data_IF_223584783080
#
_entry.id   IF_223584783080
#
_cell.length_a   1.000
_cell.length_b   1.000
_cell.length_c   1.000
_cell.angle_alpha   90.00
_cell.angle_beta   90.00
_cell.angle_gamma   90.00
#
_symmetry.space_group_name_H-M   'P 1'
#
loop_
_entity.id
_entity.type
_entity.pdbx_description
1 polymer ?
#
# COMPACT_ATOMS: atom_id res chain seq x y z
N UNK A 1 9.10 -20.32 8.46
CA UNK A 1 9.21 -19.21 8.55
C UNK A 1 10.46 -18.24 7.89
N UNK A 2 10.93 -17.39 8.45
CA UNK A 2 11.92 -16.55 7.51
C UNK A 2 13.14 -17.38 6.91
N UNK A 3 13.54 -18.54 7.13
CA UNK A 3 14.42 -19.19 6.73
C UNK A 3 14.10 -19.54 5.40
N UNK A 4 12.80 -19.98 5.36
CA UNK A 4 12.40 -21.24 4.01
C UNK A 4 11.80 -19.86 3.33
N UNK A 5 11.59 -18.41 3.38
CA UNK A 5 11.20 -17.32 2.58
C UNK A 5 12.92 -16.95 1.95
N UNK A 6 14.02 -16.98 2.54
CA UNK A 6 15.40 -17.08 1.75
C UNK A 6 15.52 -18.32 0.94
N UNK A 7 15.13 -19.03 1.38
CA UNK A 7 15.55 -20.31 0.35
C UNK A 7 15.06 -20.41 -1.18
N UNK A 8 13.38 -19.72 -0.89
CA UNK A 8 12.84 -19.72 -2.17
C UNK A 8 12.93 -18.55 -2.94
N UNK A 9 13.94 -17.83 -2.88
CA UNK A 9 14.27 -16.19 -3.28
C UNK A 9 15.47 -16.45 -3.44
N UNK A 10 15.97 -16.53 -4.80
CA UNK A 10 17.53 -16.21 -5.28
C UNK A 10 18.13 -14.90 -4.58
N UNK A 11 18.60 -15.20 -3.69
CA UNK A 11 19.35 -13.63 -3.22
C UNK A 11 18.76 -12.09 -3.92
N UNK A 12 17.95 -11.92 -2.76
CA UNK A 12 17.38 -10.27 -3.15
C UNK A 12 18.76 -9.71 -3.06
N UNK A 13 19.27 -8.65 -4.03
CA UNK A 13 19.95 -7.38 -3.72
C UNK A 13 18.92 -6.75 -3.06
N UNK A 14 19.29 -6.07 -1.76
CA UNK A 14 18.94 -5.26 -1.29
C UNK A 14 20.13 -3.59 -1.16
N UNK A 15 20.23 -2.46 -1.40
CA UNK A 15 20.41 -1.66 -1.43
C UNK A 15 20.11 -0.63 -0.82
N UNK A 16 20.80 0.11 0.33
CA UNK A 16 20.35 1.42 0.96
C UNK A 16 20.83 2.51 0.48
N UNK A 17 20.27 3.85 0.50
CA UNK A 17 20.09 4.86 0.15
C UNK A 17 19.19 6.22 0.49
N UNK A 18 19.88 7.10 0.74
CA UNK A 18 19.05 8.19 0.64
C UNK A 18 18.22 8.77 -0.20
N UNK A 19 17.30 9.51 0.09
CA UNK A 19 15.93 10.28 -0.70
C UNK A 19 17.36 10.93 -2.01
N UNK A 20 18.59 11.82 -1.40
CA UNK A 20 18.85 12.42 -2.25
C UNK A 20 19.99 11.84 -3.32
N UNK A 21 20.32 10.39 -2.47
CA UNK A 21 20.65 9.36 -3.76
C UNK A 21 20.27 8.05 -4.53
N UNK A 22 18.83 8.07 -4.11
CA UNK A 22 17.52 7.09 -4.55
C UNK A 22 17.23 7.49 -5.72
N UNK A 23 17.75 8.66 -5.89
CA UNK A 23 16.51 9.50 -8.12
C UNK A 23 16.74 8.49 -8.91
N UNK A 24 17.53 7.68 -9.12
CA UNK A 24 18.32 6.73 -10.42
C UNK A 24 16.97 5.43 -9.92
N UNK A 25 17.34 4.96 -8.65
CA UNK A 25 16.23 4.31 -8.03
C UNK A 25 14.82 4.43 -8.47
N UNK A 26 14.12 4.81 -7.88
CA UNK A 26 13.10 5.28 -8.01
C UNK A 26 12.67 5.83 -9.68
N UNK A 27 13.67 6.65 -10.47
CA UNK A 27 12.64 6.47 -11.85
C UNK A 27 13.08 4.50 -12.67
N UNK A 28 13.88 3.83 -12.08
CA UNK A 28 13.87 2.72 -12.96
C UNK A 28 12.92 1.43 -11.53
N UNK A 29 12.56 1.54 -10.58
CA UNK A 29 11.73 1.15 -9.67
C UNK A 29 10.59 0.64 -10.56
N UNK A 30 10.11 -0.52 -10.20
CA UNK A 30 8.30 -0.78 -10.92
C UNK A 30 7.50 -0.69 -9.99
N UNK A 31 8.00 -0.85 -8.99
CA UNK A 31 7.23 -1.12 -7.69
C UNK A 31 7.69 0.18 -6.55
N UNK A 32 6.92 1.11 -6.45
CA UNK A 32 7.07 2.43 -5.16
C UNK A 32 6.62 2.28 -4.06
N UNK A 33 6.74 1.73 -3.12
CA UNK A 33 5.61 2.36 -1.30
C UNK A 33 6.33 3.35 -0.90
N UNK A 34 5.60 4.23 -0.13
CA UNK A 34 6.14 5.12 0.63
C UNK A 34 5.60 4.97 1.80
N UNK A 35 6.58 4.28 2.68
CA UNK A 35 6.27 3.75 4.14
C UNK A 35 6.22 4.28 5.20
N UNK A 36 6.49 5.66 4.97
CA UNK A 36 6.86 7.18 5.53
C UNK A 36 5.41 7.63 6.14
N UNK A 37 5.74 7.93 7.42
CA UNK A 37 4.53 9.07 7.73
C UNK A 37 4.20 10.44 6.82
N UNK A 38 4.80 10.51 6.11
CA UNK A 38 5.22 11.54 5.37
C UNK A 38 3.45 11.60 4.24
N UNK A 39 2.63 12.57 4.52
CA UNK A 39 1.30 12.44 3.70
C UNK A 39 0.80 12.78 4.74
N UNK A 40 0.76 12.54 5.80
CA UNK A 40 -0.53 12.28 7.04
C UNK A 40 -1.23 13.22 6.83
N UNK A 41 -0.88 14.65 6.82
CA UNK A 41 -1.23 16.15 7.08
C UNK A 41 -1.51 16.42 5.44
N UNK A 42 -2.84 17.43 5.47
CA UNK A 42 -3.76 17.11 4.31
C UNK A 42 -2.36 18.39 3.25
N UNK A 43 -1.56 19.48 4.13
CA UNK A 43 -0.20 19.98 3.65
C UNK A 43 0.92 19.45 3.39
N UNK A 44 1.00 17.94 3.80
CA UNK A 44 2.01 17.50 3.82
C UNK A 44 2.64 17.47 2.21
N UNK A 45 4.09 17.21 1.78
CA UNK A 45 4.33 17.43 0.46
C UNK A 45 4.68 15.79 0.25
N UNK A 46 4.71 15.66 -1.30
CA UNK A 46 5.09 13.97 -1.25
C UNK A 46 6.66 13.44 -1.00
N UNK A 47 6.71 12.30 -0.23
CA UNK A 47 7.79 12.04 0.16
C UNK A 47 9.28 11.95 -0.24
N UNK A 48 8.97 12.15 -2.24
CA UNK A 48 10.41 12.28 -2.84
C UNK A 48 9.76 13.62 -3.56
N UNK A 49 10.60 13.66 -4.82
CA UNK A 49 10.68 14.45 -6.11
C UNK A 49 9.77 13.67 -7.37
N UNK A 50 8.56 13.58 -7.18
CA UNK A 50 7.35 13.08 -8.15
C UNK A 50 7.79 13.51 -9.70
N UNK A 51 8.61 13.76 -9.71
CA UNK A 51 8.98 14.39 -11.29
C UNK A 51 9.67 13.62 -12.13
N UNK A 52 9.89 12.42 -10.67
CA UNK A 52 10.73 10.90 -11.19
C UNK A 52 10.10 9.53 -11.59
N UNK A 53 8.53 10.19 -11.33
CA UNK A 53 7.52 8.74 -11.75
C UNK A 53 7.19 9.15 -13.46
N UNK A 54 7.06 7.78 -13.65
CA UNK A 54 7.18 7.66 -14.88
C UNK A 54 5.50 6.40 -15.41
N UNK A 55 5.39 6.30 -16.41
CA UNK A 55 3.98 5.06 -16.90
C UNK A 55 4.37 4.18 -16.79
N UNK A 56 3.71 3.14 -16.14
CA UNK A 56 4.00 1.50 -15.94
C UNK A 56 4.25 1.21 -14.56
N UNK A 57 4.66 2.52 -13.39
CA UNK A 57 4.88 2.03 -12.65
C UNK A 57 3.72 1.48 -11.51
N UNK A 58 3.60 0.52 -10.54
CA UNK A 58 2.86 1.24 -9.29
C UNK A 58 3.51 1.81 -8.22
N UNK A 59 2.22 2.36 -7.58
CA UNK A 59 2.77 3.30 -6.77
C UNK A 59 1.83 3.41 -5.38
N UNK A 60 2.37 2.57 -4.34
CA UNK A 60 1.69 2.62 -2.94
C UNK A 60 2.32 3.61 -2.19
N UNK A 61 0.90 4.15 -1.56
CA UNK A 61 1.08 5.10 -0.04
C UNK A 61 0.71 4.33 1.31
N UNK A 62 1.30 4.00 1.89
CA UNK A 62 0.91 3.33 3.19
C UNK A 62 -0.17 4.49 4.19
N UNK A 63 0.22 5.49 3.98
CA UNK A 63 -0.70 6.91 4.34
C UNK A 63 -2.22 6.47 3.61
N UNK A 64 -3.00 6.51 4.61
CA UNK A 64 -4.77 6.18 4.40
C UNK A 64 -5.65 7.56 5.30
N UNK A 65 -5.22 8.27 6.14
CA UNK A 65 -6.28 9.39 6.81
C UNK A 65 -6.82 10.24 6.57
N UNK A 66 -6.24 10.59 5.26
CA UNK A 66 -6.55 11.85 4.58
C UNK A 66 -7.21 11.44 3.34
N UNK A 67 -7.03 10.36 2.59
CA UNK A 67 -8.44 10.03 1.42
C UNK A 67 -6.82 10.02 0.70
N UNK A 68 -7.23 10.62 -1.05
CA UNK A 68 -5.77 10.61 -1.92
C UNK A 68 -4.90 11.56 -1.01
N UNK A 69 -3.37 10.94 -1.20
CA UNK A 69 -2.54 12.13 -0.33
C UNK A 69 -1.65 12.51 -1.57
N UNK A 70 -1.06 13.44 -1.69
CA UNK A 70 0.13 13.93 -2.83
C UNK A 70 0.72 13.14 -3.46
N UNK A 71 1.40 12.16 -3.06
CA UNK A 71 1.85 11.18 -3.95
C UNK A 71 0.72 10.19 -4.72
N UNK A 72 -0.24 9.65 -4.24
CA UNK A 72 -1.43 9.32 -4.65
C UNK A 72 -1.65 9.88 -6.07
N UNK A 73 -1.64 11.11 -6.26
CA UNK A 73 -2.25 12.14 -6.77
C UNK A 73 -1.51 12.69 -7.94
N UNK A 74 -0.08 12.81 -7.81
CA UNK A 74 1.19 12.77 -8.72
C UNK A 74 0.97 12.00 -9.35
N UNK A 75 1.12 10.65 -8.76
CA UNK A 75 1.37 9.28 -9.18
C UNK A 75 -0.24 9.20 -10.47
N UNK A 76 -1.30 9.26 -10.27
CA UNK A 76 -2.26 9.15 -11.26
C UNK A 76 -1.85 10.35 -12.16
N UNK A 77 -1.49 11.49 -12.13
CA UNK A 77 -1.04 12.75 -12.98
C UNK A 77 0.07 12.38 -13.97
N UNK A 78 1.01 11.24 -13.36
CA UNK A 78 2.09 10.73 -14.21
C UNK A 78 1.81 9.37 -14.84
N UNK A 79 0.43 9.48 -15.15
CA UNK A 79 -0.01 8.17 -15.81
C UNK A 79 0.96 6.71 -15.43
N UNK A 80 0.95 6.41 -14.18
CA UNK A 80 1.33 5.13 -13.34
C UNK A 80 0.46 4.62 -13.48
N UNK A 81 0.85 2.72 -13.92
CA UNK A 81 0.00 1.71 -14.43
C UNK A 81 -1.62 1.54 -13.19
N UNK A 82 -1.06 1.72 -11.78
CA UNK A 82 -1.86 2.00 -10.44
C UNK A 82 -1.04 3.15 -9.58
N UNK A 83 -2.28 3.39 -8.83
CA UNK A 83 -1.80 4.33 -7.48
C UNK A 83 -2.84 4.35 -6.33
N UNK A 84 -2.23 3.80 -5.79
CA UNK A 84 -3.58 3.57 -4.31
C UNK A 84 -2.47 4.14 -2.63
N UNK A 85 -3.26 4.50 -2.18
CA UNK A 85 -3.24 4.87 -0.57
C UNK A 85 -3.28 3.26 0.22
N UNK A 86 -3.50 3.57 1.47
CA UNK A 86 -3.08 1.88 2.45
C UNK A 86 -4.12 1.61 3.21
N UNK A 87 -5.10 2.29 2.34
CA UNK A 87 -6.83 2.07 2.89
C UNK A 87 -7.26 0.72 2.58
N UNK A 88 -6.99 -0.11 1.86
CA UNK A 88 -6.77 -0.98 1.38
C UNK A 88 -6.27 -2.43 2.21
N UNK A 89 -4.97 -2.15 2.68
CA UNK A 89 -4.18 -2.93 3.33
C UNK A 89 -4.47 -2.80 4.81
N UNK A 90 -5.21 -1.10 5.15
CA UNK A 90 -6.00 -1.57 6.61
C UNK A 90 -6.93 -2.19 6.40
N UNK A 91 -7.82 -2.13 5.62
CA UNK A 91 -9.76 -2.89 5.79
C UNK A 91 -8.97 -4.74 5.41
N UNK A 92 -7.79 -5.11 4.70
CA UNK A 92 -7.58 -6.74 4.44
C UNK A 92 -6.28 -6.82 5.97
N UNK A 93 -6.16 -6.31 6.95
CA UNK A 93 -6.07 -6.73 7.67
C UNK A 93 -6.62 -6.63 8.67
N UNK A 94 -7.49 -5.73 9.21
CA UNK A 94 -8.96 -6.00 9.98
C UNK A 94 -9.53 -7.35 9.03
N UNK A 95 -9.88 -7.55 8.60
CA UNK A 95 -10.86 -8.80 7.60
C UNK A 95 -9.55 -9.62 8.27
N UNK A 96 -8.49 -10.05 7.70
CA UNK A 96 -7.78 -11.57 8.66
C UNK A 96 -7.97 -11.35 10.12
N UNK A 97 -7.87 -10.02 10.87
CA UNK A 97 -7.79 -10.75 12.07
C UNK A 97 -9.30 -10.89 12.68
N UNK A 98 -10.38 -10.24 11.92
CA UNK A 98 -11.88 -10.92 12.62
C UNK A 98 -12.18 -12.08 12.35
N UNK A 99 -11.53 -12.65 10.66
CA UNK A 99 -11.56 -14.44 10.63
C UNK A 99 -10.77 -15.16 11.50
N UNK A 100 -9.53 -14.75 12.11
CA UNK A 100 -8.26 -15.27 13.00
C UNK A 100 -9.46 -15.44 14.05
N UNK A 101 -9.94 -14.09 14.89
CA UNK A 101 -10.61 -14.45 15.96
C UNK A 101 -12.05 -14.84 15.86
N UNK A 102 -12.72 -15.22 14.61
CA UNK A 102 -13.68 -16.06 14.79
C UNK A 102 -13.52 -17.26 14.63
N UNK A 103 -12.11 -17.61 14.47
CA UNK A 103 -12.01 -19.20 14.74
C UNK A 103 -11.38 -19.14 16.03
N UNK A 104 -10.88 -18.89 16.68
CA UNK A 104 -10.61 -18.68 17.68
C UNK A 104 -11.71 -19.25 18.90
N UNK A 105 -12.74 -18.08 18.63
CA UNK A 105 -13.80 -17.93 19.48
C UNK A 105 -14.90 -18.83 19.04
N UNK A 106 -14.71 -19.86 18.20
CA UNK A 106 -15.70 -20.44 17.57
C UNK A 106 -17.19 -20.00 16.65
N UNK A 107 -17.35 -18.67 16.57
CA UNK A 107 -18.22 -18.39 15.77
C UNK A 107 -17.74 -18.00 14.45
N UNK A 108 -18.58 -18.09 14.31
CA UNK A 108 -18.95 -18.10 12.66
C UNK A 108 -19.55 -16.94 11.70
N UNK A 109 -18.41 -16.05 11.03
CA UNK A 109 -18.71 -14.87 10.54
C UNK A 109 -19.47 -15.42 8.98
N UNK A 110 -20.83 -14.69 8.60
CA UNK A 110 -22.07 -15.58 7.31
C UNK A 110 -21.45 -14.86 6.33
N UNK A 111 -20.34 -14.33 6.19
CA UNK A 111 -19.71 -13.96 5.09
C UNK A 111 -18.04 -14.29 4.50
N UNK A 112 -18.08 -14.41 3.10
CA UNK A 112 -17.05 -14.63 2.63
C UNK A 112 -15.64 -13.56 2.37
N UNK A 113 -14.91 -14.26 2.78
CA UNK A 113 -13.13 -12.79 2.67
C UNK A 113 -13.38 -11.49 2.00
N UNK A 114 -13.87 -11.68 0.97
CA UNK A 114 -14.15 -10.75 0.01
C UNK A 114 -15.68 -9.83 0.34
N UNK A 115 -16.97 -10.48 0.71
CA UNK A 115 -17.71 -9.73 1.29
C UNK A 115 -17.39 -9.33 2.39
N UNK A 116 -16.29 -9.70 3.58
CA UNK A 116 -16.11 -8.54 4.23
C UNK A 116 -15.48 -8.05 4.45
N UNK A 117 -14.50 -7.73 3.16
CA UNK A 117 -13.58 -6.82 2.41
C UNK A 117 -14.64 -5.85 2.20
N UNK A 118 -15.46 -6.12 1.53
CA UNK A 118 -15.99 -4.84 1.00
C UNK A 118 -16.93 -4.27 1.92
N UNK A 119 -17.81 -4.95 2.37
CA UNK A 119 -18.15 -4.24 4.00
C UNK A 119 -17.78 -3.37 4.18
N UNK A 120 -16.68 -3.69 5.09
CA UNK A 120 -15.15 -2.83 6.11
C UNK A 120 -14.88 -1.84 5.29
N UNK A 121 -14.53 -1.79 4.12
CA UNK A 121 -13.80 -0.96 3.14
C UNK A 121 -15.22 0.35 3.17
N UNK A 122 -16.48 -0.27 2.55
CA UNK A 122 -17.68 0.47 2.39
C UNK A 122 -18.17 1.59 4.53
N UNK A 123 -18.18 0.53 5.31
CA UNK A 123 -18.10 0.97 6.94
C UNK A 123 -16.87 2.18 7.04
N UNK A 124 -15.79 1.66 6.29
CA UNK A 124 -14.65 2.53 6.62
C UNK A 124 -14.64 3.99 5.50
N UNK A 125 -15.28 4.50 4.59
CA UNK A 125 -15.38 5.31 3.86
C UNK A 125 -14.51 5.70 2.75
N UNK A 126 -12.95 3.92 2.94
CA UNK A 126 -12.12 4.14 1.78
C UNK A 126 -12.15 3.68 0.49
N UNK A 127 -11.95 4.69 -0.56
CA UNK A 127 -11.48 4.40 -1.59
C UNK A 127 -10.40 3.22 -2.06
N UNK A 128 -10.77 1.95 -2.37
CA UNK A 128 -9.70 0.95 -2.73
C UNK A 128 -10.73 -0.16 -3.52
N UNK A 129 -9.61 -0.85 -4.22
CA UNK A 129 -9.93 -1.63 -5.09
C UNK A 129 -10.66 -3.04 -4.11
N UNK A 130 -11.99 -3.31 -5.24
CA UNK A 130 -12.65 -4.18 -4.01
C UNK A 130 -12.46 -5.70 -4.84
N UNK A 131 -12.46 -6.37 -2.97
CA UNK A 131 -12.51 -7.62 -3.69
C UNK A 131 -13.21 -8.64 -4.18
#
# INVERSE_FOLDING_TARGET
GYRSFREAYTKPTFKFGSYTTSTGALGSADIIINATPVGMKPDDPAPFDTGLLRPGQVVMDAVYASGRTKLVTDALQADCKAAFNGGGMLVAQAVASALIVSDIAEVKIPYSEAELFNLMADAAGFDCPRA
#
